data_IF_533314266901
#
_entry.id   IF_533314266901
#
_cell.length_a   1.000
_cell.length_b   1.000
_cell.length_c   1.000
_cell.angle_alpha   90.00
_cell.angle_beta   90.00
_cell.angle_gamma   90.00
#
_symmetry.space_group_name_H-M   'P 1'
#
loop_
_entity.id
_entity.type
_entity.pdbx_description
1 polymer ?
#
# COMPACT_ATOMS: atom_id res chain seq x y z
N UNK A 1 -5.07 -11.42 -8.25
CA UNK A 1 -4.50 -12.71 -8.86
C UNK A 1 -3.07 -12.50 -9.47
N UNK A 2 -2.75 -11.73 -9.82
CA UNK A 2 -1.58 -11.64 -10.87
C UNK A 2 0.38 -11.60 -9.86
N UNK A 3 -0.53 -11.21 -8.84
CA UNK A 3 0.49 -11.13 -7.37
C UNK A 3 0.94 -12.50 -7.07
N UNK A 4 -0.61 -13.42 -6.38
CA UNK A 4 -0.26 -14.47 -5.77
C UNK A 4 0.31 -15.76 -6.99
N UNK A 5 -0.08 -15.77 -8.25
CA UNK A 5 0.24 -16.67 -9.23
C UNK A 5 1.63 -16.27 -9.62
N UNK A 6 2.45 -15.39 -9.44
CA UNK A 6 3.66 -15.06 -9.48
C UNK A 6 4.75 -15.17 -8.77
N UNK A 7 4.12 -15.05 -7.15
CA UNK A 7 5.07 -15.63 -5.99
C UNK A 7 4.63 -17.03 -6.32
N UNK A 8 3.63 -17.78 -6.64
CA UNK A 8 4.00 -19.21 -6.93
C UNK A 8 4.00 -19.61 -7.50
N UNK A 9 4.89 -18.94 -8.91
CA UNK A 9 5.64 -19.04 -10.06
C UNK A 9 7.23 -19.52 -9.40
N UNK A 10 7.54 -18.39 -8.29
CA UNK A 10 8.70 -18.15 -8.13
C UNK A 10 9.06 -19.09 -6.89
N UNK A 11 8.11 -20.38 -6.14
CA UNK A 11 8.35 -20.86 -5.61
C UNK A 11 8.16 -21.02 -4.13
N UNK A 12 7.31 -19.48 -3.48
CA UNK A 12 7.21 -19.18 -2.86
C UNK A 12 5.89 -19.79 -1.97
N UNK A 13 6.24 -19.88 -0.51
CA UNK A 13 5.28 -20.67 0.36
C UNK A 13 3.66 -20.10 -0.08
N UNK A 14 2.77 -21.01 -0.03
CA UNK A 14 1.36 -20.73 -0.28
C UNK A 14 1.33 -19.25 0.81
N UNK A 15 1.33 -19.94 2.06
CA UNK A 15 0.91 -19.37 3.05
C UNK A 15 1.18 -17.59 3.30
N UNK A 16 2.78 -17.36 2.39
CA UNK A 16 3.27 -16.47 2.31
C UNK A 16 2.47 -15.81 1.15
N UNK A 17 2.52 -16.02 -0.11
CA UNK A 17 1.45 -16.11 -1.00
C UNK A 17 -0.09 -15.42 -0.62
N UNK A 18 -0.55 -15.70 0.13
CA UNK A 18 -1.60 -15.67 0.55
C UNK A 18 -1.80 -14.23 1.69
N UNK A 19 -0.51 -14.13 2.36
CA UNK A 19 -0.24 -13.12 3.33
C UNK A 19 0.10 -11.96 2.98
N UNK A 20 0.93 -11.80 2.04
CA UNK A 20 1.12 -10.58 1.11
C UNK A 20 -0.16 -10.32 0.05
N UNK A 21 -0.62 -11.15 -0.99
CA UNK A 21 -1.64 -11.18 -1.39
C UNK A 21 -3.24 -10.22 -0.65
N UNK A 22 -3.37 -10.84 0.37
CA UNK A 22 -4.51 -10.63 1.43
C UNK A 22 -4.50 -9.24 1.63
N UNK A 23 -2.97 -8.52 2.56
CA UNK A 23 -2.35 -7.39 2.91
C UNK A 23 -2.48 -6.33 1.45
N UNK A 24 -1.97 -6.65 0.40
CA UNK A 24 -1.94 -5.87 -0.61
C UNK A 24 -2.65 -6.01 -1.99
N UNK A 25 -3.71 -5.81 -1.29
CA UNK A 25 -5.49 -5.71 -1.91
C UNK A 25 -5.41 -5.19 -2.51
N UNK A 26 -5.31 -3.80 -3.40
CA UNK A 26 -5.21 -2.98 -4.49
C UNK A 26 -4.28 -3.03 -5.34
N UNK A 27 -4.88 -3.09 -6.48
CA UNK A 27 -3.64 -2.65 -7.74
C UNK A 27 -2.95 -2.03 -7.64
N UNK A 28 -2.39 -0.86 -6.56
CA UNK A 28 -1.46 -0.13 -6.59
C UNK A 28 -0.59 -0.57 -5.57
N UNK A 29 -1.22 -1.40 -4.13
CA UNK A 29 -0.09 -2.00 -3.61
C UNK A 29 0.34 -3.41 -4.32
N UNK A 30 -0.47 -3.91 -5.10
CA UNK A 30 -0.06 -5.27 -5.83
C UNK A 30 1.03 -4.84 -6.90
N UNK A 31 0.80 -4.04 -7.63
CA UNK A 31 1.83 -3.26 -8.66
C UNK A 31 3.17 -3.16 -7.97
N UNK A 32 3.30 -2.37 -6.80
CA UNK A 32 4.11 -2.04 -6.43
C UNK A 32 4.93 -3.36 -6.15
N UNK A 33 4.29 -4.28 -5.62
CA UNK A 33 5.07 -5.38 -5.21
C UNK A 33 5.40 -6.68 -6.33
N UNK A 34 4.93 -6.43 -7.25
CA UNK A 34 4.86 -6.99 -8.74
C UNK A 34 6.42 -6.56 -9.09
N UNK A 35 6.42 -4.89 -9.04
CA UNK A 35 7.65 -4.43 -9.18
C UNK A 35 8.96 -4.65 -8.66
N UNK A 36 8.76 -4.73 -7.54
CA UNK A 36 9.57 -4.96 -6.45
C UNK A 36 10.28 -6.73 -6.87
N UNK A 37 9.54 -7.32 -7.35
CA UNK A 37 10.24 -8.52 -7.35
C UNK A 37 10.73 -8.97 -8.55
N UNK A 38 10.19 -7.59 -9.68
CA UNK A 38 10.53 -8.17 -10.87
C UNK A 38 11.90 -7.70 -11.01
N UNK A 39 13.24 -7.10 -9.67
CA UNK A 39 14.12 -6.69 -9.58
C UNK A 39 15.36 -7.51 -9.24
N UNK A 40 14.27 -8.70 -8.34
CA UNK A 40 15.56 -9.60 -7.74
C UNK A 40 14.77 -10.84 -8.52
N UNK A 41 15.48 -11.93 -9.10
CA UNK A 41 15.71 -13.63 -9.32
C UNK A 41 15.28 -14.57 -7.87
N UNK A 42 16.07 -14.34 -7.01
CA UNK A 42 15.72 -15.28 -5.80
C UNK A 42 15.72 -14.06 -4.84
N UNK A 43 15.01 -14.02 -4.38
CA UNK A 43 14.90 -12.97 -2.49
C UNK A 43 14.08 -13.60 -1.22
N UNK A 44 14.76 -13.68 -0.25
CA UNK A 44 14.38 -14.09 0.79
C UNK A 44 12.92 -14.42 1.09
N UNK A 45 11.90 -14.58 1.83
CA UNK A 45 10.66 -14.73 2.90
C UNK A 45 10.41 -13.57 3.43
N UNK A 46 11.73 -13.55 4.15
CA UNK A 46 11.90 -12.07 5.38
C UNK A 46 11.86 -10.79 4.11
N UNK A 47 12.94 -10.89 3.25
CA UNK A 47 12.98 -9.27 2.56
C UNK A 47 11.34 -9.70 1.59
N UNK A 48 10.79 -10.51 1.21
CA UNK A 48 9.37 -10.11 0.71
C UNK A 48 7.99 -9.53 1.81
N UNK A 49 8.36 -10.06 2.88
CA UNK A 49 7.81 -9.33 4.27
C UNK A 49 8.01 -8.01 4.49
N UNK A 50 9.59 -7.98 4.79
CA UNK A 50 10.17 -6.34 4.82
C UNK A 50 9.31 -5.12 3.91
N UNK A 51 9.23 -6.12 2.57
CA UNK A 51 9.15 -4.54 1.71
C UNK A 51 7.21 -4.80 1.49
N UNK A 52 6.10 -5.81 2.09
CA UNK A 52 5.15 -5.83 2.31
C UNK A 52 4.67 -4.87 3.14
N UNK A 53 5.74 -4.75 4.19
CA UNK A 53 5.65 -4.13 5.60
C UNK A 53 5.40 -2.48 5.05
N UNK A 54 6.59 -2.33 4.54
CA UNK A 54 7.25 -1.11 3.49
C UNK A 54 6.20 -0.55 3.26
N UNK A 55 5.45 -1.36 2.21
CA UNK A 55 4.26 -1.30 1.18
C UNK A 55 3.01 -0.53 2.40
N UNK A 56 2.54 -1.18 3.12
CA UNK A 56 1.81 -1.08 4.02
C UNK A 56 2.09 0.45 4.93
N UNK A 57 3.63 0.43 5.02
CA UNK A 57 3.48 1.74 5.69
C UNK A 57 3.37 3.50 4.86
N UNK A 58 3.97 2.67 3.55
CA UNK A 58 3.60 4.09 2.68
C UNK A 58 2.07 4.81 2.23
N UNK A 59 1.18 3.65 2.03
CA UNK A 59 -0.15 3.46 1.86
C UNK A 59 -0.96 4.38 3.37
N UNK A 60 -0.70 3.87 4.51
CA UNK A 60 -1.16 4.44 6.07
C UNK A 60 -0.82 5.88 6.12
N UNK A 61 0.65 6.44 5.00
CA UNK A 61 1.14 7.81 5.24
C UNK A 61 0.27 8.61 4.01
N UNK A 62 -0.19 8.13 2.81
CA UNK A 62 -0.87 8.36 2.03
C UNK A 62 -2.34 8.99 2.72
N UNK A 63 -2.62 7.74 3.29
CA UNK A 63 -3.66 8.35 3.86
C UNK A 63 -4.31 9.14 4.93
N UNK A 64 -2.88 9.32 5.92
CA UNK A 64 -2.81 9.96 6.72
C UNK A 64 -2.80 11.68 6.19
N UNK A 65 -2.45 11.75 4.85
CA UNK A 65 -1.47 12.74 4.70
C UNK A 65 -3.21 13.63 3.68
N UNK A 66 -4.04 12.79 3.36
CA UNK A 66 -4.89 12.92 2.64
C UNK A 66 -6.09 13.60 3.58
N UNK A 67 -6.33 12.36 5.46
CA UNK A 67 -6.81 13.23 6.39
C UNK A 67 -6.45 15.04 6.17
N UNK A 68 -5.44 14.91 6.48
CA UNK A 68 -4.85 16.09 7.12
C UNK A 68 -5.17 17.24 6.05
N UNK A 69 -5.06 16.85 4.89
CA UNK A 69 -5.39 17.82 3.45
C UNK A 69 -7.15 18.60 3.70
N UNK A 70 -7.66 17.21 4.11
CA UNK A 70 -9.16 17.65 4.37
C UNK A 70 -9.52 18.45 5.65
N UNK A 71 -8.88 18.26 6.35
CA UNK A 71 -8.68 19.34 7.68
C UNK A 71 -8.45 20.13 7.03
N UNK A 72 -7.40 20.71 6.24
CA UNK A 72 -6.67 21.96 6.07
C UNK A 72 -7.70 22.51 5.27
N UNK A 73 -8.32 21.82 4.31
CA UNK A 73 -9.25 22.71 3.37
C UNK A 73 -10.55 22.85 4.19
N UNK A 74 -10.96 22.39 5.16
CA UNK A 74 -12.12 22.66 6.18
C UNK A 74 -11.76 24.03 6.92
N UNK A 75 -10.97 23.55 7.48
CA UNK A 75 -10.36 25.18 8.29
C UNK A 75 -9.80 26.23 7.35
N UNK A 76 -9.67 25.96 5.91
CA UNK A 76 -9.62 27.40 5.77
C UNK A 76 -10.69 27.79 4.62
N UNK A 77 -11.93 27.09 4.88
CA UNK A 77 -13.32 27.49 4.62
C UNK A 77 -13.85 28.48 5.74
N UNK A 78 -13.48 27.48 7.29
CA UNK A 78 -13.88 28.95 7.99
C UNK A 78 -13.11 29.72 8.33
N UNK A 79 -12.04 30.34 7.87
CA UNK A 79 -10.97 31.28 7.71
C UNK A 79 -11.65 32.09 6.81
N UNK A 80 -12.17 31.82 5.84
CA UNK A 80 -12.33 32.59 4.36
C UNK A 80 -13.99 32.96 4.48
N UNK A 81 -14.66 31.89 5.16
CA UNK A 81 -16.17 32.46 5.41
C UNK A 81 -16.89 32.55 6.51
N UNK A 82 -16.20 32.46 7.62
CA UNK A 82 -16.49 32.18 9.28
C UNK A 82 -17.09 31.19 9.40
N UNK A 83 -18.28 31.14 10.93
CA UNK A 83 -18.48 29.67 11.05
C UNK A 83 -20.10 29.61 9.89
N UNK A 84 -20.54 30.17 9.37
CA UNK A 84 -21.88 30.40 8.80
C UNK A 84 -22.02 29.35 7.90
N UNK A 85 -21.13 28.54 8.08
CA UNK A 85 -21.18 27.22 6.52
C UNK A 85 -22.73 26.62 6.32
N UNK A 86 -23.15 27.28 5.36
CA UNK A 86 -24.36 26.56 5.06
C UNK A 86 -24.43 24.75 4.78
#
# INVERSE_FOLDING_TARGET
MQLYNLMMERGYPENLCDLVTRNLNTDYTATRMIGYLSHYSDLPDVEVVDEMLAILSDRNELIKKKESEQVQARISEIYRFGLDIK
#
